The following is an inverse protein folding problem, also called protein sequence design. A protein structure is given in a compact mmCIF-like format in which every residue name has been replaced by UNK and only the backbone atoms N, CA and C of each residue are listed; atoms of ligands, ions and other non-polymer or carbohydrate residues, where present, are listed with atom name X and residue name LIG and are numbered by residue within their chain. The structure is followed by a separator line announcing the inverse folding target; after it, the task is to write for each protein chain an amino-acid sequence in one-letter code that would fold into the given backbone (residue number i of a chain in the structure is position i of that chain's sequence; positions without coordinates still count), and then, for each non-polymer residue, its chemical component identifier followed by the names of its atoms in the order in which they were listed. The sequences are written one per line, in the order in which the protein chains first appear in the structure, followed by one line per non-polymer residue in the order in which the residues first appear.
data_IF_608764680008
#
_entry.id   IF_608764680008
#
_cell.length_a   1.000
_cell.length_b   1.000
_cell.length_c   1.000
_cell.angle_alpha   90.00
_cell.angle_beta   90.00
_cell.angle_gamma   90.00
#
_symmetry.space_group_name_H-M   'P 1'
#
loop_
_entity.id
_entity.type
_entity.pdbx_description
1 polymer ?
#
# COMPACT_ATOMS: atom_id res chain seq x y z
N UNK A 1 -3.44 -15.52 18.22
CA UNK A 1 -3.89 -13.94 17.30
C UNK A 1 -2.58 -13.11 16.93
N UNK A 2 -1.89 -13.11 15.76
CA UNK A 2 -0.74 -12.27 16.15
C UNK A 2 -0.37 -10.99 15.36
N UNK A 3 -1.53 -9.94 14.72
CA UNK A 3 -1.56 -8.47 14.27
C UNK A 3 -3.06 -8.47 15.10
N UNK A 4 -3.67 -7.36 15.55
CA UNK A 4 -4.63 -6.42 15.30
C UNK A 4 -4.25 -5.69 14.62
N UNK A 5 -5.31 -5.53 13.39
CA UNK A 5 -5.34 -4.87 12.39
C UNK A 5 -6.49 -3.26 12.41
N UNK A 6 -6.44 -2.25 12.42
CA UNK A 6 -6.84 -0.98 12.10
C UNK A 6 -7.00 -0.68 10.88
N UNK A 7 -7.72 -0.89 10.10
CA UNK A 7 -8.27 0.67 8.89
C UNK A 7 -9.04 0.91 8.96
N UNK A 8 -8.75 2.41 8.40
CA UNK A 8 -9.28 3.69 8.29
C UNK A 8 -9.72 3.92 6.70
N UNK A 9 -10.77 3.98 6.49
CA UNK A 9 -11.52 4.00 4.99
C UNK A 9 -12.51 5.01 4.72
N UNK A 10 -11.57 6.38 4.26
CA UNK A 10 -12.02 7.38 3.86
C UNK A 10 -12.30 7.85 2.41
N UNK A 11 -12.85 8.46 1.53
CA UNK A 11 -13.31 8.50 0.71
C UNK A 11 -12.04 9.48 -0.07
N UNK A 12 -11.27 10.13 0.03
CA UNK A 12 -10.03 10.35 -0.27
C UNK A 12 -9.03 9.51 -0.18
N UNK A 13 -8.35 9.35 1.14
CA UNK A 13 -7.63 8.55 2.09
C UNK A 13 -7.70 7.78 2.83
N UNK A 14 -7.32 6.49 2.53
CA UNK A 14 -7.30 5.27 2.96
C UNK A 14 -6.06 5.12 4.25
N UNK A 15 -6.21 4.67 5.11
CA UNK A 15 -4.49 4.04 6.09
C UNK A 15 -4.74 2.62 6.95
N UNK A 16 -3.49 2.37 6.88
CA UNK A 16 -3.64 0.93 7.64
C UNK A 16 -2.55 0.95 8.89
N UNK A 17 -2.96 0.21 10.27
CA UNK A 17 -2.05 0.26 11.39
C UNK A 17 -2.18 -0.83 12.01
N UNK A 18 -1.10 -1.30 12.48
CA UNK A 18 -1.38 -2.52 13.59
C UNK A 18 -1.00 -2.95 14.67
N UNK A 19 -1.18 -3.47 15.35
CA UNK A 19 -0.28 -3.79 16.48
C UNK A 19 0.29 -5.52 16.78
N UNK A 20 1.11 -5.63 16.58
CA UNK A 20 2.13 -7.15 16.85
C UNK A 20 1.19 -7.67 18.59
N UNK A 21 1.16 -8.30 18.34
CA UNK A 21 0.78 -9.03 19.97
C UNK A 21 2.00 -9.54 20.56
N UNK A 22 2.54 -10.01 19.97
CA UNK A 22 3.63 -11.05 20.59
C UNK A 22 5.29 -9.67 20.81
N UNK A 23 5.24 -8.22 20.33
CA UNK A 23 5.74 -7.60 20.65
C UNK A 23 5.28 -6.75 22.47
N UNK A 24 6.52 -6.51 22.87
CA UNK A 24 6.16 -6.26 24.45
C UNK A 24 5.33 -5.00 24.68
N UNK A 25 5.47 -4.49 23.73
CA UNK A 25 5.37 -2.85 24.23
C UNK A 25 3.76 -2.57 23.53
N UNK A 26 3.31 -3.41 22.17
CA UNK A 26 2.30 -3.34 22.14
C UNK A 26 1.58 -2.32 21.76
N UNK A 27 2.33 -1.42 20.81
CA UNK A 27 2.33 -0.15 20.12
C UNK A 27 1.79 -0.79 18.90
N UNK A 28 1.01 1.05 18.68
CA UNK A 28 -0.21 1.21 17.36
C UNK A 28 1.50 1.49 16.31
N UNK A 29 1.27 0.89 14.98
CA UNK A 29 2.24 1.41 14.26
C UNK A 29 1.51 1.37 12.76
N UNK A 30 1.97 2.50 12.20
CA UNK A 30 2.15 2.23 10.60
C UNK A 30 2.13 1.66 10.00
N UNK A 31 1.03 1.07 9.02
CA UNK A 31 1.45 -0.22 7.54
C UNK A 31 2.10 1.21 6.54
N UNK A 32 3.50 1.04 6.33
CA UNK A 32 3.58 2.07 4.68
C UNK A 32 3.51 0.84 3.78
N UNK A 33 2.82 1.01 3.15
CA UNK A 33 2.36 0.09 1.93
C UNK A 33 3.00 0.60 0.09
N UNK A 34 3.96 -0.27 0.19
CA UNK A 34 4.65 0.41 -1.47
C UNK A 34 3.50 0.30 -2.34
N UNK A 35 3.45 1.79 -3.01
CA UNK A 35 2.94 1.87 -4.34
C UNK A 35 3.69 2.38 -5.22
N UNK A 36 2.87 2.09 -6.75
CA UNK A 36 3.93 2.85 -8.08
C UNK A 36 3.21 3.69 -7.94
N UNK A 37 4.27 4.65 -7.44
CA UNK A 37 4.22 6.20 -7.24
C UNK A 37 4.63 7.04 -9.13
N UNK A 38 5.47 6.57 -9.56
CA UNK A 38 5.71 6.92 -11.25
C UNK A 38 6.44 5.51 -11.54
N UNK A 39 6.13 5.89 -13.23
CA UNK A 39 7.16 4.44 -14.00
C UNK A 39 8.09 4.26 -12.92
N UNK A 40 8.27 2.51 -12.98
CA UNK A 40 9.40 2.52 -12.62
C UNK A 40 10.12 2.46 -10.83
N UNK A 41 9.31 3.75 -10.08
CA UNK A 41 8.94 3.96 -8.76
C UNK A 41 8.21 3.19 -7.72
N UNK A 42 8.91 2.35 -6.76
CA UNK A 42 7.66 1.82 -5.87
C UNK A 42 8.31 2.86 -4.15
N UNK A 43 7.30 3.17 -3.83
CA UNK A 43 7.59 3.89 -2.76
C UNK A 43 6.47 3.64 -1.73
N UNK A 44 7.24 3.59 -0.43
CA UNK A 44 6.17 3.20 0.28
C UNK A 44 5.78 4.35 1.27
N UNK A 45 3.94 4.64 1.59
CA UNK A 45 3.12 5.65 1.96
C UNK A 45 2.63 5.01 3.11
N UNK A 46 2.43 6.31 3.90
CA UNK A 46 1.78 5.45 5.30
C UNK A 46 -0.16 5.96 5.31
N UNK A 47 -0.54 6.80 4.16
CA UNK A 47 -1.43 6.90 3.57
C UNK A 47 -1.32 7.06 2.16
N UNK A 48 -2.81 6.31 1.55
CA UNK A 48 -3.09 5.65 0.60
C UNK A 48 -4.46 6.23 -0.12
N UNK A 49 -4.11 6.65 -1.41
CA UNK A 49 -5.69 7.13 -2.23
C UNK A 49 -6.45 6.18 -2.05
N UNK A 50 -7.50 6.59 -2.26
CA UNK A 50 -9.13 5.57 -1.43
C UNK A 50 -9.44 5.47 -3.73
N UNK A 51 -8.47 5.60 -4.58
CA UNK A 51 -8.79 5.71 -5.93
C UNK A 51 -7.46 4.23 -6.32
N UNK A 52 -8.23 3.74 -7.57
CA UNK A 52 -7.00 2.66 -8.17
C UNK A 52 -6.90 3.26 -9.43
N UNK A 53 -6.04 3.25 -9.99
CA UNK A 53 -5.91 3.45 -11.48
C UNK A 53 -5.65 2.44 -12.12
N UNK A 54 -7.09 2.48 -12.76
CA UNK A 54 -7.10 1.11 -13.96
C UNK A 54 -6.48 1.75 -15.33
N UNK A 55 -5.25 1.19 -16.28
CA UNK A 55 -4.87 1.38 -17.15
C UNK A 55 -5.73 1.05 -18.68
N UNK A 56 -5.88 1.19 -19.63
CA UNK A 56 -6.79 0.60 -20.48
C UNK A 56 -5.67 0.08 -21.56
N UNK A 57 -6.03 -0.99 -22.34
CA UNK A 57 -4.50 -1.85 -23.19
C UNK A 57 -3.84 -1.66 -23.67
N UNK A 58 -3.74 -0.38 -24.50
CA UNK A 58 -3.18 0.21 -25.12
C UNK A 58 -2.75 1.44 -24.97
N UNK A 59 -2.88 2.35 -23.46
CA UNK A 59 -2.38 3.39 -23.18
C UNK A 59 -1.00 3.13 -22.47
N UNK A 60 -0.53 2.51 -22.70
CA UNK A 60 0.96 1.88 -22.27
C UNK A 60 1.84 0.84 -22.43
N UNK A 61 3.34 1.42 -22.95
CA UNK A 61 4.06 -0.13 -22.84
C UNK A 61 3.96 -1.15 -21.94
N UNK A 62 3.76 -1.84 -23.24
CA UNK A 62 3.90 -3.56 -21.77
C UNK A 62 5.39 -3.54 -20.70
N UNK A 63 4.86 -4.10 -19.32
CA UNK A 63 5.55 -4.18 -18.54
C UNK A 63 6.02 -3.06 -17.67
N UNK A 64 5.17 -1.68 -18.40
CA UNK A 64 5.60 -0.34 -17.98
C UNK A 64 4.96 -0.42 -16.29
N UNK A 65 4.42 -1.14 -15.70
CA UNK A 65 3.82 -0.74 -14.46
C UNK A 65 3.86 -2.46 -13.60
N UNK A 66 4.73 -3.05 -14.02
CA UNK A 66 5.42 -4.38 -13.45
C UNK A 66 6.33 -3.80 -12.41
N UNK A 67 5.83 -4.60 -11.36
CA UNK A 67 6.35 -4.32 -9.90
C UNK A 67 7.24 -5.06 -9.87
N UNK A 68 8.37 -4.68 -9.03
CA UNK A 68 9.55 -5.58 -9.06
C UNK A 68 9.99 -6.98 -9.04
N UNK A 69 8.60 -7.53 -8.21
CA UNK A 69 8.82 -8.69 -7.97
C UNK A 69 8.22 -9.55 -9.05
N UNK A 70 7.47 -9.04 -9.98
CA UNK A 70 6.91 -9.64 -11.44
C UNK A 70 8.07 -10.11 -12.28
N UNK A 71 8.43 -11.75 -12.47
CA UNK A 71 9.56 -12.43 -13.37
C UNK A 71 9.32 -11.93 -14.70
#
# INVERSE_FOLDING_TARGET
MRYIIGIDLGTTNSCVSYIDTHHPKLAVETLRVPQLSAAGFVEAHAILPSFCYLSLPHEWPAGRFDLPWKK
#
